data_IF_289408457526
#
_entry.id   IF_289408457526
#
_cell.length_a   1.000
_cell.length_b   1.000
_cell.length_c   1.000
_cell.angle_alpha   90.00
_cell.angle_beta   90.00
_cell.angle_gamma   90.00
#
_symmetry.space_group_name_H-M   'P 1'
#
loop_
_entity.id
_entity.type
_entity.pdbx_description
1 polymer ?
#
# COMPACT_ATOMS: atom_id res chain seq x y z
N UNK A 1 4.22 4.83 23.85
CA UNK A 1 5.60 5.24 24.02
C UNK A 1 6.59 6.73 23.97
N UNK A 2 6.39 7.12 22.84
CA UNK A 2 6.54 8.49 23.03
C UNK A 2 5.67 9.71 23.83
N UNK A 3 4.55 9.44 23.62
CA UNK A 3 3.60 9.92 24.37
C UNK A 3 3.56 10.31 25.85
N UNK A 4 3.69 8.53 26.32
CA UNK A 4 4.34 8.52 27.31
C UNK A 4 5.58 8.91 28.26
N UNK A 5 6.44 8.87 27.44
CA UNK A 5 7.70 9.58 27.83
C UNK A 5 7.81 11.13 28.19
N UNK A 6 7.07 11.72 27.20
CA UNK A 6 6.87 12.91 27.18
C UNK A 6 5.76 13.29 28.05
N UNK A 7 4.62 12.75 28.67
CA UNK A 7 4.08 13.08 29.59
C UNK A 7 5.09 12.91 30.95
N UNK A 8 5.60 11.74 31.10
CA UNK A 8 6.50 11.49 32.17
C UNK A 8 7.82 12.54 32.24
N UNK A 9 8.51 13.41 31.27
CA UNK A 9 8.91 14.41 31.43
C UNK A 9 8.30 15.89 31.62
N UNK A 10 7.37 15.89 31.58
CA UNK A 10 6.42 16.87 31.97
C UNK A 10 5.69 16.94 33.04
N UNK A 11 5.19 15.56 33.69
CA UNK A 11 5.10 15.59 35.03
C UNK A 11 6.01 15.91 36.01
N UNK A 12 7.59 15.45 35.77
CA UNK A 12 8.76 15.30 36.83
C UNK A 12 9.38 16.95 36.42
N UNK A 13 8.59 17.47 35.80
CA UNK A 13 9.17 18.98 35.07
C UNK A 13 7.93 19.72 36.21
N UNK A 14 6.46 19.42 36.53
CA UNK A 14 5.74 20.55 36.75
C UNK A 14 5.90 20.16 38.26
N UNK A 15 6.64 20.60 38.73
CA UNK A 15 6.77 20.94 40.67
C UNK A 15 5.71 22.21 40.82
N UNK A 16 4.71 21.65 42.16
CA UNK A 16 4.09 22.60 42.38
C UNK A 16 4.23 23.90 42.70
N UNK A 17 5.84 24.21 42.88
CA UNK A 17 6.23 25.02 43.82
C UNK A 17 7.47 25.69 42.10
N UNK A 18 7.05 27.33 42.40
CA UNK A 18 7.72 27.61 40.62
C UNK A 18 8.97 27.75 40.76
N UNK A 19 9.36 26.65 41.79
CA UNK A 19 11.28 26.69 41.53
C UNK A 19 11.64 26.24 40.43
N UNK A 20 12.44 26.59 39.56
CA UNK A 20 13.66 26.50 38.94
C UNK A 20 14.34 25.31 38.75
N UNK A 21 14.29 25.07 39.90
CA UNK A 21 15.70 24.38 40.62
C UNK A 21 15.80 22.73 40.33
N UNK A 22 14.92 21.96 39.30
CA UNK A 22 14.97 20.72 38.92
C UNK A 22 13.87 20.90 38.37
N UNK A 23 14.22 19.98 36.72
CA UNK A 23 13.53 20.08 35.39
C UNK A 23 13.77 18.96 34.47
N UNK A 24 13.37 18.16 33.77
CA UNK A 24 13.71 17.74 31.95
C UNK A 24 13.25 17.91 31.26
N UNK A 25 12.12 19.03 31.21
CA UNK A 25 11.57 19.47 29.76
C UNK A 25 11.14 20.98 30.06
N UNK A 26 11.99 21.56 28.95
CA UNK A 26 12.59 22.78 29.15
C UNK A 26 11.92 23.56 28.05
N UNK A 27 12.23 25.13 27.82
CA UNK A 27 12.33 26.05 26.27
C UNK A 27 13.56 26.58 25.76
N UNK A 28 13.92 27.01 24.78
CA UNK A 28 14.89 27.53 24.70
C UNK A 28 15.54 28.63 25.31
N UNK A 29 14.17 29.41 25.79
CA UNK A 29 14.67 30.48 26.44
C UNK A 29 14.84 29.90 27.92
N UNK A 30 15.10 28.80 28.57
CA UNK A 30 16.22 28.49 29.61
C UNK A 30 14.87 28.53 30.43
N UNK A 31 13.84 28.02 30.80
CA UNK A 31 12.82 27.99 31.66
C UNK A 31 12.24 26.62 31.37
N UNK A 32 11.53 25.72 32.41
CA UNK A 32 10.98 24.73 32.93
C UNK A 32 9.45 24.65 31.49
N UNK A 33 9.38 23.89 31.31
CA UNK A 33 8.00 24.02 30.25
C UNK A 33 6.75 23.93 31.43
N UNK A 34 5.57 25.23 30.16
CA UNK A 34 4.54 25.20 31.01
C UNK A 34 3.17 24.55 30.13
N UNK A 35 3.79 23.36 29.98
CA UNK A 35 2.80 22.29 29.03
C UNK A 35 1.59 21.67 30.28
N UNK A 36 0.55 21.88 30.11
CA UNK A 36 -0.21 21.65 31.47
C UNK A 36 -0.78 19.97 30.97
N UNK A 37 -1.03 20.08 29.47
CA UNK A 37 -1.19 18.69 28.82
C UNK A 37 -0.33 18.40 28.29
N UNK A 38 -0.58 16.82 27.73
CA UNK A 38 0.14 16.15 26.11
C UNK A 38 -0.05 16.78 25.41
N UNK A 39 -1.06 17.21 24.93
CA UNK A 39 -1.67 17.94 23.91
C UNK A 39 -0.68 19.44 23.74
N UNK A 40 -0.58 19.77 24.96
CA UNK A 40 0.35 21.07 24.70
C UNK A 40 1.61 20.78 24.28
N UNK A 41 2.21 19.84 24.41
CA UNK A 41 3.26 19.25 23.35
C UNK A 41 2.92 18.68 22.06
N UNK A 42 2.22 18.33 21.52
CA UNK A 42 1.61 18.50 20.20
C UNK A 42 1.55 16.67 20.43
N UNK A 43 1.86 16.11 21.59
CA UNK A 43 1.51 14.46 21.51
C UNK A 43 -0.28 14.23 21.24
N UNK A 44 -0.33 13.42 20.65
CA UNK A 44 -2.29 13.25 20.28
C UNK A 44 -3.08 12.92 22.12
N UNK A 45 -4.26 12.50 21.95
CA UNK A 45 -4.58 12.10 23.49
C UNK A 45 -4.26 10.21 22.99
N UNK A 46 -4.55 10.11 24.61
CA UNK A 46 -4.02 8.70 24.97
C UNK A 46 -5.19 8.24 24.23
N UNK A 47 -6.41 8.49 23.94
CA UNK A 47 -7.34 7.63 23.29
C UNK A 47 -7.73 8.37 22.46
N UNK A 48 -7.70 7.83 21.23
CA UNK A 48 -8.04 8.39 19.59
C UNK A 48 -9.43 8.15 19.22
N UNK A 49 -10.30 8.22 19.13
CA UNK A 49 -12.02 7.79 18.90
C UNK A 49 -12.07 8.05 17.78
N UNK A 50 -11.17 8.69 16.89
CA UNK A 50 -12.04 9.20 15.22
C UNK A 50 -10.81 8.73 14.71
N UNK A 51 -11.26 7.69 13.71
CA UNK A 51 -10.38 6.85 12.49
C UNK A 51 -11.17 7.22 11.48
N UNK A 52 -10.60 8.54 10.92
CA UNK A 52 -10.67 8.90 9.68
C UNK A 52 -9.62 8.08 8.67
N UNK A 53 -10.41 7.73 7.29
CA UNK A 53 -9.18 6.96 6.43
C UNK A 53 -8.26 8.69 5.78
N UNK A 54 -7.22 8.30 6.10
CA UNK A 54 -5.59 9.14 6.01
C UNK A 54 -5.73 8.30 4.74
N UNK A 55 -5.63 8.87 3.49
CA UNK A 55 -4.95 8.47 2.52
C UNK A 55 -3.63 9.68 1.81
N UNK A 56 -3.34 10.20 2.53
CA UNK A 56 -2.03 10.75 2.37
C UNK A 56 -1.19 11.19 3.56
N UNK A 57 -0.06 10.88 3.35
CA UNK A 57 0.82 12.04 4.43
C UNK A 57 0.89 13.39 5.12
N UNK A 58 0.92 13.64 5.81
CA UNK A 58 1.60 14.85 6.02
C UNK A 58 2.84 15.44 5.59
N UNK A 59 2.99 15.81 4.07
CA UNK A 59 4.68 15.81 3.66
C UNK A 59 5.39 17.12 4.28
N UNK A 60 4.71 17.82 5.23
CA UNK A 60 5.54 18.82 6.08
C UNK A 60 6.32 17.65 7.14
N UNK A 61 5.43 16.44 7.89
CA UNK A 61 6.37 15.76 8.92
C UNK A 61 6.64 14.93 8.22
N UNK A 62 6.35 14.36 7.40
CA UNK A 62 6.86 13.13 6.74
C UNK A 62 7.03 13.58 4.99
N UNK A 63 8.16 13.58 4.56
CA UNK A 63 8.56 13.32 3.38
C UNK A 63 9.37 12.12 2.30
N UNK A 64 9.83 12.35 1.28
CA UNK A 64 9.89 11.49 0.28
C UNK A 64 11.26 11.31 1.11
N UNK A 65 12.15 12.04 2.03
CA UNK A 65 13.84 12.29 2.45
C UNK A 65 13.82 11.49 3.89
N UNK A 66 12.70 11.45 4.49
CA UNK A 66 12.29 11.36 6.21
C UNK A 66 11.18 11.81 6.79
N UNK A 67 11.96 11.99 8.26
CA UNK A 67 10.81 12.62 9.41
C UNK A 67 10.86 14.32 9.01
N UNK A 68 10.45 15.16 8.19
CA UNK A 68 10.90 16.74 8.19
C UNK A 68 11.08 17.39 9.24
N UNK A 69 10.07 17.47 10.23
CA UNK A 69 10.51 17.98 11.59
C UNK A 69 11.39 17.22 12.83
N UNK A 70 11.61 16.29 12.56
CA UNK A 70 12.61 15.57 13.20
C UNK A 70 13.80 16.34 13.55
N UNK A 71 14.30 16.69 14.42
CA UNK A 71 15.49 17.39 14.49
C UNK A 71 17.18 16.75 15.33
N UNK A 72 17.60 15.76 14.54
CA UNK A 72 18.81 15.22 14.94
C UNK A 72 19.63 15.95 15.90
N UNK A 73 20.23 15.50 16.62
CA UNK A 73 21.70 15.95 17.73
C UNK A 73 21.08 16.20 18.83
N UNK A 74 21.48 17.12 19.35
CA UNK A 74 21.61 17.28 20.80
C UNK A 74 20.19 18.08 21.29
N UNK A 75 19.55 17.15 22.24
CA UNK A 75 18.28 17.66 22.95
C UNK A 75 18.55 17.97 24.31
N UNK A 76 19.57 18.10 24.88
CA UNK A 76 20.02 18.91 26.19
C UNK A 76 20.23 20.12 25.88
N UNK A 77 19.21 20.56 26.63
CA UNK A 77 19.26 22.38 27.08
C UNK A 77 21.01 22.60 27.48
N UNK A 78 21.49 23.36 26.51
CA UNK A 78 22.83 24.18 26.63
C UNK A 78 23.06 25.21 27.40
N UNK A 79 22.70 25.94 27.82
CA UNK A 79 22.35 27.19 28.02
C UNK A 79 21.91 27.02 29.32
N UNK A 80 21.11 28.47 30.19
CA UNK A 80 21.09 28.44 31.58
C UNK A 80 20.46 27.21 32.12
N UNK A 81 20.52 26.53 33.41
CA UNK A 81 19.32 25.06 33.72
C UNK A 81 19.87 24.45 32.63
N UNK A 82 21.17 24.04 32.14
CA UNK A 82 21.35 22.64 31.64
C UNK A 82 22.12 21.46 32.54
N UNK A 83 21.97 21.66 33.90
CA UNK A 83 22.30 20.28 35.20
C UNK A 83 21.14 20.44 35.63
N UNK A 84 19.75 20.70 35.32
CA UNK A 84 18.56 20.49 36.06
C UNK A 84 17.81 19.47 35.37
N UNK A 85 18.09 18.35 34.86
CA UNK A 85 17.34 17.18 34.42
C UNK A 85 18.30 15.99 35.26
N UNK A 86 17.68 15.22 36.21
CA UNK A 86 18.10 14.21 37.24
C UNK A 86 18.21 13.04 36.55
N UNK A 87 17.63 13.04 35.42
CA UNK A 87 17.60 11.72 34.55
C UNK A 87 19.02 11.57 33.95
N UNK A 88 19.70 13.00 33.68
CA UNK A 88 21.31 12.95 33.23
C UNK A 88 21.97 13.04 34.39
N UNK A 89 21.85 13.09 35.09
CA UNK A 89 22.94 12.80 36.60
C UNK A 89 22.83 11.62 37.18
N UNK A 90 24.43 10.90 36.97
CA UNK A 90 25.26 10.28 37.31
C UNK A 90 25.39 10.63 39.00
N UNK A 91 25.43 9.70 39.83
CA UNK A 91 26.13 9.82 41.39
C UNK A 91 25.87 8.04 41.63
N UNK A 92 27.31 8.31 42.55
CA UNK A 92 27.42 6.99 43.21
C UNK A 92 25.72 6.19 44.55
N UNK A 93 26.21 5.30 44.65
CA UNK A 93 25.17 4.56 44.92
C UNK A 93 24.53 5.29 46.45
N UNK A 94 23.53 6.33 46.08
CA UNK A 94 22.70 6.93 47.10
C UNK A 94 21.58 6.46 47.38
N UNK A 95 20.51 6.91 48.16
CA UNK A 95 18.93 6.84 48.01
C UNK A 95 18.38 7.94 47.31
N UNK A 96 19.21 8.92 46.70
CA UNK A 96 18.79 9.96 46.28
C UNK A 96 19.02 9.63 44.62
N UNK A 97 19.76 8.92 44.88
CA UNK A 97 20.30 8.51 42.78
C UNK A 97 19.05 7.55 42.08
N UNK A 98 19.12 8.18 41.05
CA UNK A 98 18.32 7.43 40.02
C UNK A 98 18.78 6.14 39.72
N UNK A 99 20.07 6.31 39.01
CA UNK A 99 20.77 5.24 38.29
C UNK A 99 21.27 4.78 39.44
N UNK A 100 22.13 4.59 40.82
CA UNK A 100 23.16 3.92 41.03
C UNK A 100 24.24 4.25 41.07
N UNK A 101 25.02 5.10 40.04
CA UNK A 101 26.06 4.74 39.33
C UNK A 101 26.44 6.01 38.99
N UNK A 102 27.93 6.16 38.90
CA UNK A 102 28.80 7.52 38.29
C UNK A 102 28.88 7.32 36.76
N UNK A 103 28.48 7.07 36.12
CA UNK A 103 28.72 6.90 34.61
C UNK A 103 27.76 5.87 34.06
N UNK A 104 26.74 6.11 34.30
CA UNK A 104 25.37 4.64 33.78
C UNK A 104 25.37 4.81 32.29
N UNK A 105 25.33 3.13 31.27
CA UNK A 105 25.29 3.66 30.25
C UNK A 105 24.10 3.88 29.82
N UNK A 106 24.10 4.57 28.32
CA UNK A 106 23.37 4.76 27.94
C UNK A 106 22.34 4.45 28.14
N UNK A 107 20.68 5.34 27.67
CA UNK A 107 19.02 4.66 27.82
C UNK A 107 18.46 5.11 26.69
N UNK A 108 17.24 4.31 26.27
CA UNK A 108 17.26 4.55 24.92
C UNK A 108 15.56 4.50 25.52
N UNK A 109 15.50 5.84 24.86
CA UNK A 109 14.11 6.44 25.66
C UNK A 109 12.81 6.61 24.34
N UNK A 110 11.81 6.52 24.09
CA UNK A 110 10.89 6.79 23.42
C UNK A 110 10.96 6.69 21.89
N UNK A 111 10.66 5.07 22.54
CA UNK A 111 11.10 4.33 21.25
C UNK A 111 12.75 4.05 20.32
N UNK A 112 13.49 4.74 21.21
CA UNK A 112 15.26 4.63 20.43
C UNK A 112 15.09 6.21 19.89
N UNK A 113 14.10 6.83 20.03
CA UNK A 113 14.32 8.14 18.74
C UNK A 113 15.00 8.86 19.90
N UNK A 114 15.35 8.79 21.40
CA UNK A 114 16.47 10.05 22.15
C UNK A 114 16.91 8.66 23.04
N UNK A 115 18.19 9.54 23.18
CA UNK A 115 19.19 8.54 23.89
C UNK A 115 19.73 9.82 25.42
N UNK A 116 19.22 9.15 26.28
CA UNK A 116 19.88 9.72 27.00
C UNK A 116 21.69 9.39 27.41
N UNK A 117 22.20 9.86 28.11
CA UNK A 117 23.43 9.49 28.58
C UNK A 117 23.52 10.45 29.61
N UNK A 118 23.60 9.68 30.94
CA UNK A 118 23.57 10.32 32.38
C UNK A 118 25.15 10.23 32.55
N UNK A 119 25.70 11.25 33.22
CA UNK A 119 27.07 11.44 33.66
C UNK A 119 27.47 12.23 35.43
N UNK A 120 28.12 11.75 35.62
CA UNK A 120 28.65 12.76 37.14
C UNK A 120 29.49 13.56 36.86
N UNK A 121 30.21 13.92 36.02
CA UNK A 121 30.90 14.94 35.80
C UNK A 121 30.02 16.27 34.44
N UNK A 122 29.59 17.27 34.94
CA UNK A 122 28.87 18.32 34.07
C UNK A 122 29.49 18.51 32.81
N UNK A 123 28.51 18.79 32.09
CA UNK A 123 29.11 18.33 30.34
C UNK A 123 29.81 17.75 29.65
N UNK A 124 29.49 15.88 30.39
CA UNK A 124 29.40 15.04 29.84
C UNK A 124 28.35 13.98 29.58
N UNK A 125 27.39 14.81 30.44
CA UNK A 125 26.30 14.22 30.44
C UNK A 125 25.34 14.84 28.90
N UNK A 126 24.63 14.33 28.11
CA UNK A 126 24.23 14.77 27.50
C UNK A 126 22.54 13.90 26.96
N UNK A 127 22.04 14.36 26.11
CA UNK A 127 20.60 13.42 25.47
C UNK A 127 20.15 13.99 23.63
N UNK A 128 20.39 13.36 22.81
CA UNK A 128 20.86 13.10 21.36
C UNK A 128 19.18 12.46 20.81
N UNK A 129 18.80 13.35 20.19
CA UNK A 129 18.15 12.65 19.08
C UNK A 129 18.50 11.68 17.77
N UNK A 130 18.46 10.67 17.49
CA UNK A 130 18.36 9.67 16.40
C UNK A 130 18.34 10.72 14.78
N UNK A 131 18.72 10.12 14.05
CA UNK A 131 18.42 10.57 12.68
C UNK A 131 18.33 9.98 11.50
N UNK A 132 16.74 10.46 11.53
CA UNK A 132 16.49 10.15 10.23
C UNK A 132 15.15 11.42 9.76
N UNK A 133 15.53 12.43 9.29
CA UNK A 133 15.20 13.59 8.93
C UNK A 133 15.05 13.47 7.60
N UNK A 134 16.25 13.11 7.04
CA UNK A 134 16.92 12.86 5.75
C UNK A 134 17.85 12.18 5.85
N UNK A 135 17.74 11.54 4.25
CA UNK A 135 18.59 10.18 3.74
C UNK A 135 18.16 9.26 2.98
N UNK A 136 16.98 9.53 2.98
CA UNK A 136 15.80 7.80 2.31
C UNK A 136 15.49 8.57 0.79
N UNK A 137 15.23 7.66 -0.06
CA UNK A 137 15.37 7.90 -1.52
C UNK A 137 14.10 7.52 -2.16
N UNK A 138 12.93 7.98 -2.96
CA UNK A 138 11.35 7.88 -2.85
C UNK A 138 10.92 7.10 -1.87
N UNK A 139 10.75 7.54 -0.57
CA UNK A 139 10.55 6.85 0.95
C UNK A 139 10.71 6.08 1.37
N UNK A 140 12.57 5.05 1.06
CA UNK A 140 13.55 4.40 1.27
C UNK A 140 14.16 4.73 1.43
N UNK A 141 14.53 4.23 3.08
CA UNK A 141 15.71 3.84 3.77
C UNK A 141 16.55 2.72 3.35
N UNK A 142 17.66 2.76 2.23
CA UNK A 142 18.31 1.67 1.90
C UNK A 142 18.88 1.07 3.18
N UNK A 143 19.61 1.57 4.18
CA UNK A 143 20.18 1.32 5.87
C UNK A 143 19.32 1.29 6.37
N UNK A 144 18.15 1.04 6.46
CA UNK A 144 17.67 1.02 7.92
C UNK A 144 18.23 0.59 9.20
N UNK A 145 18.99 1.19 9.51
CA UNK A 145 20.38 0.91 11.14
C UNK A 145 19.64 1.13 12.14
N UNK A 146 18.74 1.94 12.08
CA UNK A 146 17.82 2.63 13.56
C UNK A 146 16.27 2.50 13.29
N UNK A 147 15.81 2.21 14.64
CA UNK A 147 14.34 2.42 14.52
C UNK A 147 13.62 3.36 13.85
N UNK A 148 14.13 4.70 13.86
CA UNK A 148 13.01 5.58 13.04
C UNK A 148 13.24 5.22 11.87
N UNK A 149 14.74 5.33 10.76
CA UNK A 149 14.32 4.53 9.70
C UNK A 149 13.38 3.61 9.49
N UNK A 150 13.40 2.19 9.74
CA UNK A 150 12.81 1.50 10.53
C UNK A 150 11.44 1.53 10.21
N UNK A 151 10.60 2.42 11.45
CA UNK A 151 9.37 2.94 11.18
C UNK A 151 8.90 3.89 10.00
N UNK A 152 9.63 4.51 9.65
CA UNK A 152 9.60 5.46 8.05
C UNK A 152 9.39 4.21 6.93
N UNK A 153 9.90 3.18 6.90
CA UNK A 153 9.95 2.49 5.73
C UNK A 153 8.83 1.53 6.06
N UNK A 154 8.73 0.99 7.21
CA UNK A 154 7.28 0.43 7.33
C UNK A 154 5.84 1.43 7.46
N UNK A 155 5.60 2.36 7.21
CA UNK A 155 4.65 3.43 7.54
C UNK A 155 4.85 3.67 5.64
N UNK A 156 6.03 4.09 5.05
CA UNK A 156 5.75 3.86 3.27
C UNK A 156 5.54 2.81 2.81
N UNK A 157 5.90 1.66 2.98
CA UNK A 157 5.77 0.55 2.85
C UNK A 157 3.92 0.11 2.49
N UNK A 158 3.72 0.39 3.50
CA UNK A 158 1.96 0.54 3.44
C UNK A 158 1.42 1.98 2.86
N UNK A 159 1.76 2.72 2.75
CA UNK A 159 1.13 3.93 1.68
C UNK A 159 1.29 3.45 0.43
N UNK A 160 2.64 2.90 -0.31
CA UNK A 160 2.71 2.47 -1.61
C UNK A 160 2.97 0.88 -1.66
N UNK A 161 1.37 0.52 -0.68
CA UNK A 161 1.68 -1.14 -0.73
C UNK A 161 0.11 -0.70 -2.01
N UNK A 162 0.38 -1.37 -2.98
CA UNK A 162 -0.29 -1.29 -4.72
C UNK A 162 -0.34 -2.86 -4.07
N UNK A 163 -1.81 -3.36 -3.51
CA UNK A 163 -2.01 -4.41 -3.99
C UNK A 163 -2.07 -5.07 -5.47
N UNK A 164 -2.00 -5.94 -5.84
CA UNK A 164 -1.89 -6.80 -7.14
C UNK A 164 -3.07 -6.69 -7.60
N UNK A 165 -4.16 -5.67 -7.63
CA UNK A 165 -5.59 -5.44 -7.70
C UNK A 165 -5.69 -5.85 -8.98
N UNK A 166 -6.80 -6.67 -9.25
CA UNK A 166 -7.66 -6.89 -10.24
C UNK A 166 -7.80 -6.03 -11.32
N UNK A 167 -7.45 -4.69 -10.96
CA UNK A 167 -7.63 -3.53 -11.56
C UNK A 167 -9.15 -2.96 -10.73
N UNK A 168 -8.84 -1.43 -10.74
CA UNK A 168 -10.10 -0.73 -9.84
C UNK A 168 -11.47 -0.61 -11.01
N UNK A 169 -11.74 -1.13 -11.90
CA UNK A 169 -12.99 -0.81 -12.97
C UNK A 169 -12.70 -2.28 -13.54
N UNK A 170 -13.48 -2.57 -14.77
CA UNK A 170 -13.62 -3.52 -15.66
C UNK A 170 -12.54 -3.15 -16.74
N UNK A 171 -12.34 -2.11 -17.21
CA UNK A 171 -11.55 -1.90 -18.13
C UNK A 171 -9.39 -2.29 -17.82
N UNK A 172 -9.47 -1.84 -16.57
CA UNK A 172 -8.42 -1.93 -15.70
C UNK A 172 -8.12 -3.75 -15.25
N UNK A 173 -8.94 -4.55 -15.13
CA UNK A 173 -9.52 -5.63 -14.85
C UNK A 173 -8.99 -6.55 -16.35
N UNK A 174 -9.28 -6.30 -17.22
CA UNK A 174 -9.69 -7.07 -18.96
C UNK A 174 -7.43 -6.29 -19.27
N UNK A 175 -7.13 -4.98 -18.64
CA UNK A 175 -5.75 -4.74 -19.12
C UNK A 175 -5.13 -5.73 -18.48
N UNK A 176 -4.72 -5.71 -16.43
CA UNK A 176 -4.21 -6.87 -16.21
C UNK A 176 -4.18 -7.90 -16.57
N UNK A 177 -5.45 -8.56 -16.60
CA UNK A 177 -5.35 -9.84 -16.93
C UNK A 177 -4.55 -10.40 -18.33
N UNK A 178 -5.04 -9.45 -19.61
CA UNK A 178 -3.77 -9.71 -20.49
C UNK A 178 -2.58 -9.62 -20.58
N UNK A 179 -2.15 -8.47 -19.70
CA UNK A 179 -0.95 -8.27 -19.41
C UNK A 179 0.19 -9.17 -18.75
N UNK A 180 -0.77 -9.86 -17.72
CA UNK A 180 0.03 -10.77 -17.11
C UNK A 180 -0.16 -11.86 -17.37
N UNK A 181 -0.50 -12.40 -18.86
CA UNK A 181 -0.61 -13.47 -19.05
C UNK A 181 -1.39 -14.71 -18.30
N UNK A 182 -2.42 -14.12 -17.29
CA UNK A 182 -3.15 -14.62 -17.26
C UNK A 182 -4.51 -15.54 -18.21
N UNK A 183 -4.58 -14.66 -18.63
CA UNK A 183 -5.46 -15.34 -20.22
C UNK A 183 -5.19 -15.91 -20.98
N UNK A 184 -3.51 -15.92 -21.11
CA UNK A 184 -3.11 -17.40 -21.56
C UNK A 184 -3.08 -18.49 -21.11
N UNK A 185 -2.84 -18.59 -19.90
CA UNK A 185 -2.23 -19.71 -19.11
C UNK A 185 -3.88 -20.50 -19.24
N UNK A 186 -4.94 -19.37 -18.72
CA UNK A 186 -6.52 -20.44 -18.80
C UNK A 186 -6.59 -20.65 -20.00
N UNK A 187 -6.06 -20.22 -21.63
CA UNK A 187 -6.60 -20.91 -22.38
C UNK A 187 -5.75 -22.24 -22.84
N UNK A 188 -4.41 -21.81 -22.31
CA UNK A 188 -3.59 -23.01 -22.36
C UNK A 188 -4.21 -24.00 -21.86
N UNK A 189 -4.28 -23.79 -20.57
CA UNK A 189 -5.28 -24.95 -19.45
C UNK A 189 -6.45 -25.91 -19.85
N UNK A 190 -6.96 -25.22 -21.08
CA UNK A 190 -8.25 -25.47 -21.90
C UNK A 190 -7.45 -26.53 -23.27
N UNK A 191 -6.73 -26.12 -23.95
CA UNK A 191 -6.36 -26.41 -25.23
C UNK A 191 -5.34 -27.95 -24.69
N UNK A 192 -4.73 -28.25 -23.66
CA UNK A 192 -4.13 -29.56 -23.26
C UNK A 192 -5.25 -30.28 -22.88
N UNK A 193 -6.98 -30.18 -22.79
CA UNK A 193 -7.57 -31.16 -22.76
C UNK A 193 -8.06 -31.63 -24.17
N UNK A 194 -7.72 -30.66 -25.29
CA UNK A 194 -8.54 -30.92 -26.67
C UNK A 194 -7.47 -31.61 -27.89
N UNK A 195 -7.82 -32.77 -28.69
CA UNK A 195 -6.93 -32.54 -29.62
C UNK A 195 -6.64 -31.75 -30.55
N UNK A 196 -5.91 -31.22 -31.73
CA UNK A 196 -4.15 -31.71 -31.40
C UNK A 196 -3.49 -31.91 -30.26
N UNK A 197 -4.13 -30.81 -29.47
CA UNK A 197 -2.84 -30.29 -28.56
C UNK A 197 -2.34 -30.99 -27.40
N UNK A 198 -3.28 -31.96 -26.95
CA UNK A 198 -3.43 -33.01 -26.28
C UNK A 198 -2.31 -34.21 -26.52
N UNK A 199 -2.02 -34.20 -27.67
CA UNK A 199 -0.74 -35.81 -28.01
C UNK A 199 -0.05 -35.23 -28.61
N UNK A 200 0.09 -33.78 -29.10
CA UNK A 200 1.31 -33.70 -30.74
C UNK A 200 1.54 -32.05 -30.56
N UNK A 201 0.71 -31.14 -30.17
CA UNK A 201 0.65 -30.04 -30.68
C UNK A 201 1.52 -29.19 -29.29
N UNK A 202 2.05 -27.79 -29.42
CA UNK A 202 2.36 -26.91 -28.02
C UNK A 202 1.08 -26.03 -28.01
N UNK A 203 0.38 -26.65 -26.59
CA UNK A 203 -0.93 -25.27 -26.09
C UNK A 203 -0.45 -24.27 -26.21
N UNK A 204 0.78 -24.14 -25.24
CA UNK A 204 1.42 -22.63 -25.24
C UNK A 204 1.45 -21.74 -26.45
N UNK A 205 2.18 -22.06 -27.24
CA UNK A 205 2.17 -21.26 -28.74
C UNK A 205 1.53 -21.03 -29.52
N UNK A 206 -0.04 -21.81 -28.94
CA UNK A 206 -1.26 -21.81 -29.99
C UNK A 206 -2.08 -21.07 -29.13
N UNK A 207 -2.06 -20.81 -27.63
CA UNK A 207 -2.92 -19.81 -26.33
C UNK A 207 -1.87 -18.24 -27.04
N UNK A 208 -0.69 -18.21 -27.28
CA UNK A 208 -0.18 -17.35 -27.20
C UNK A 208 -0.84 -16.60 -28.80
N UNK A 209 -0.92 -17.34 -29.91
CA UNK A 209 -0.84 -17.18 -31.19
C UNK A 209 -2.81 -16.95 -30.87
N UNK A 210 -3.76 -17.13 -30.04
CA UNK A 210 -5.09 -17.32 -30.43
C UNK A 210 -5.29 -15.59 -29.51
N UNK A 211 -4.26 -15.61 -28.36
CA UNK A 211 -3.80 -13.91 -27.44
C UNK A 211 -3.85 -12.54 -29.06
N UNK A 212 -2.64 -13.18 -29.44
CA UNK A 212 -2.17 -12.25 -30.38
C UNK A 212 -3.31 -12.08 -31.83
N UNK A 213 -3.99 -12.66 -32.16
CA UNK A 213 -4.85 -13.02 -33.30
C UNK A 213 -6.25 -11.92 -32.48
N UNK A 214 -6.84 -12.29 -31.62
CA UNK A 214 -7.41 -11.46 -30.71
C UNK A 214 -7.39 -9.94 -30.93
N UNK A 215 -5.53 -9.41 -30.27
CA UNK A 215 -5.27 -8.45 -30.75
C UNK A 215 -4.77 -8.09 -32.20
N UNK A 216 -5.20 -8.35 -32.90
CA UNK A 216 -5.12 -8.08 -34.17
C UNK A 216 -3.22 -8.27 -34.50
N UNK A 217 -2.79 -9.10 -34.38
CA UNK A 217 -1.72 -9.61 -34.19
C UNK A 217 -0.52 -8.49 -33.85
N UNK A 218 -0.97 -8.00 -32.93
CA UNK A 218 -0.17 -6.30 -32.24
C UNK A 218 1.17 -7.18 -31.36
N UNK A 219 2.45 -6.55 -31.79
CA UNK A 219 3.51 -6.87 -31.23
C UNK A 219 3.80 -6.06 -29.76
N UNK A 220 2.78 -5.33 -29.31
CA UNK A 220 2.64 -4.78 -28.49
C UNK A 220 1.39 -3.98 -27.85
N UNK A 221 1.43 -3.80 -26.84
CA UNK A 221 -0.15 -2.60 -26.37
C UNK A 221 -1.38 -4.41 -26.87
N UNK A 222 -1.10 -5.72 -26.43
CA UNK A 222 -2.27 -6.28 -26.80
C UNK A 222 -3.37 -6.16 -25.46
N UNK A 223 -3.05 -5.56 -24.94
CA UNK A 223 -4.23 -5.27 -23.68
C UNK A 223 -5.24 -4.07 -24.27
N UNK A 224 -4.68 -3.54 -24.91
CA UNK A 224 -5.22 -2.01 -25.13
C UNK A 224 -5.62 -2.38 -26.44
N UNK A 225 -5.63 -3.31 -27.92
CA UNK A 225 -6.31 -3.23 -28.71
C UNK A 225 -7.39 -4.72 -28.52
N UNK A 226 -7.01 -6.03 -27.39
CA UNK A 226 -7.87 -6.57 -26.80
C UNK A 226 -9.36 -5.84 -26.43
N UNK A 227 -8.86 -4.51 -25.46
CA UNK A 227 -10.01 -4.20 -24.67
C UNK A 227 -10.99 -3.15 -25.69
N UNK A 228 -10.41 -2.50 -26.96
CA UNK A 228 -10.72 -2.13 -27.69
C UNK A 228 -12.10 -2.78 -28.87
N UNK A 229 -11.45 -3.91 -29.27
CA UNK A 229 -12.46 -5.09 -29.76
C UNK A 229 -13.66 -5.42 -28.85
N UNK A 230 -13.28 -5.96 -27.53
CA UNK A 230 -14.27 -5.85 -26.71
C UNK A 230 -15.29 -4.64 -26.44
N UNK A 231 -15.17 -3.43 -26.62
CA UNK A 231 -15.68 -1.85 -26.35
C UNK A 231 -16.56 -1.81 -27.85
N UNK A 232 -15.73 -2.25 -29.33
CA UNK A 232 -16.45 -1.80 -30.38
C UNK A 232 -17.44 -2.96 -30.74
N UNK A 233 -17.48 -4.43 -30.09
CA UNK A 233 -18.34 -5.45 -30.13
C UNK A 233 -19.79 -4.98 -30.16
N UNK A 234 -20.89 -4.81 -31.35
CA UNK A 234 -22.01 -4.99 -31.31
C UNK A 234 -22.73 -6.06 -30.87
N UNK A 235 -23.66 -5.87 -29.53
CA UNK A 235 -24.57 -7.19 -29.50
C UNK A 235 -25.72 -6.70 -29.18
N UNK A 236 -26.80 -7.24 -29.34
CA UNK A 236 -28.00 -7.35 -29.32
C UNK A 236 -28.30 -7.11 -27.56
N UNK A 237 -28.97 -6.24 -27.62
CA UNK A 237 -28.94 -5.62 -25.73
C UNK A 237 -30.24 -5.74 -25.43
N UNK A 238 -30.75 -5.97 -23.93
CA UNK A 238 -31.74 -6.04 -23.46
C UNK A 238 -31.79 -3.91 -22.72
N UNK A 239 -32.63 -3.32 -23.03
CA UNK A 239 -33.01 -2.34 -22.19
C UNK A 239 -33.97 -1.98 -21.92
N UNK A 240 -34.47 -2.20 -20.64
CA UNK A 240 -35.96 -2.46 -20.40
C UNK A 240 -36.60 -3.03 -21.08
N UNK A 241 -37.90 -2.98 -21.60
CA UNK A 241 -39.08 -3.97 -22.21
C UNK A 241 -38.95 -4.19 -23.68
N UNK A 242 -37.50 -3.48 -23.97
CA UNK A 242 -36.78 -3.70 -25.81
C UNK A 242 -35.51 -4.51 -25.81
N UNK A 243 -35.41 -4.51 -26.90
CA UNK A 243 -33.99 -5.15 -27.82
C UNK A 243 -33.22 -4.03 -28.73
N UNK A 244 -31.84 -3.95 -28.53
CA UNK A 244 -31.15 -2.55 -29.07
C UNK A 244 -30.23 -3.35 -29.84
N UNK A 245 -29.45 -2.85 -30.55
CA UNK A 245 -28.08 -3.36 -31.19
C UNK A 245 -27.16 -2.33 -30.74
N UNK A 246 -26.35 -2.40 -30.15
CA UNK A 246 -25.03 -1.35 -29.51
C UNK A 246 -24.26 -2.22 -29.32
N UNK A 247 -23.18 -0.98 -29.82
CA UNK A 247 -21.39 -1.85 -28.67
C UNK A 247 -21.63 -1.71 -27.38
N UNK A 248 -21.30 -2.63 -27.15
CA UNK A 248 -20.41 -2.88 -25.45
C UNK A 248 -20.06 -1.81 -24.51
N UNK A 249 -19.22 -0.76 -25.18
CA UNK A 249 -19.19 0.51 -24.87
C UNK A 249 -19.69 1.46 -24.27
N UNK A 250 -21.14 1.39 -24.89
CA UNK A 250 -22.02 1.94 -24.24
C UNK A 250 -22.75 1.34 -22.84
N UNK A 251 -23.20 2.36 -22.13
CA UNK A 251 -23.81 1.55 -20.55
C UNK A 251 -25.30 1.42 -20.49
N UNK A 252 -25.25 0.50 -20.00
CA UNK A 252 -26.44 0.01 -19.40
C UNK A 252 -26.67 -0.39 -17.72
N UNK A 253 -27.94 -0.67 -17.57
CA UNK A 253 -28.08 -1.18 -15.98
C UNK A 253 -27.21 -2.39 -16.28
N UNK A 254 -27.08 -2.89 -14.58
CA UNK A 254 -26.09 -4.21 -14.36
C UNK A 254 -27.39 -5.37 -14.55
N UNK A 255 -29.20 -5.20 -14.22
CA UNK A 255 -30.08 -6.14 -14.59
C UNK A 255 -30.34 -6.18 -16.22
N UNK A 256 -30.03 -4.94 -16.95
CA UNK A 256 -29.88 -5.27 -18.41
C UNK A 256 -28.73 -5.62 -18.87
N UNK A 257 -27.41 -5.40 -18.36
CA UNK A 257 -26.31 -6.50 -18.64
C UNK A 257 -26.41 -7.93 -18.66
N UNK A 258 -27.22 -8.30 -17.11
CA UNK A 258 -27.42 -9.56 -17.29
C UNK A 258 -27.97 -10.49 -18.21
N UNK A 259 -29.38 -9.75 -18.16
CA UNK A 259 -30.48 -10.13 -19.78
C UNK A 259 -29.80 -10.37 -20.51
N UNK A 260 -29.04 -9.25 -21.18
CA UNK A 260 -28.34 -9.38 -22.59
C UNK A 260 -27.89 -10.26 -22.14
N UNK A 261 -26.45 -10.96 -21.33
CA UNK A 261 -26.04 -12.32 -21.23
C UNK A 261 -26.64 -13.41 -22.10
N UNK A 262 -27.42 -13.49 -20.70
CA UNK A 262 -28.61 -14.64 -21.14
C UNK A 262 -29.49 -14.89 -22.22
N UNK A 263 -29.96 -13.37 -22.79
CA UNK A 263 -30.41 -13.30 -24.40
C UNK A 263 -29.30 -13.81 -25.67
N UNK A 264 -28.23 -13.34 -25.25
CA UNK A 264 -26.90 -13.94 -26.47
C UNK A 264 -26.65 -15.79 -26.18
N UNK A 265 -26.93 -15.75 -24.88
CA UNK A 265 -26.36 -17.54 -24.27
C UNK A 265 -27.95 -18.64 -25.87
N UNK A 266 -29.01 -17.17 -25.22
CA UNK A 266 -30.37 -18.47 -25.82
C UNK A 266 -30.23 -18.61 -27.56
N UNK A 267 -29.61 -16.85 -27.80
CA UNK A 267 -29.71 -17.05 -29.57
C UNK A 267 -28.65 -18.35 -29.92
N UNK A 268 -27.30 -18.06 -29.27
CA UNK A 268 -26.62 -19.04 -29.67
C UNK A 268 -26.48 -20.31 -29.69
N UNK A 269 -27.66 -20.75 -28.58
CA UNK A 269 -28.27 -22.10 -28.57
C UNK A 269 -29.21 -22.25 -29.85
N UNK A 270 -30.10 -21.52 -30.07
CA UNK A 270 -30.66 -21.39 -31.35
C UNK A 270 -30.08 -21.40 -32.60
N UNK A 271 -28.84 -21.24 -33.02
CA UNK A 271 -28.05 -21.35 -34.00
C UNK A 271 -26.88 -22.35 -33.85
N UNK A 272 -26.84 -23.18 -32.94
CA UNK A 272 -26.11 -24.37 -32.58
C UNK A 272 -26.93 -25.55 -32.83
N UNK A 273 -28.52 -25.45 -32.68
CA UNK A 273 -29.55 -26.11 -33.16
C UNK A 273 -29.73 -26.35 -34.30
N UNK A 274 -29.65 -24.99 -34.77
CA UNK A 274 -29.85 -25.03 -36.69
C UNK A 274 -29.02 -25.55 -36.93
N UNK A 275 -27.62 -25.10 -36.57
CA UNK A 275 -26.59 -25.96 -37.47
C UNK A 275 -26.65 -27.57 -37.16
N UNK A 276 -26.89 -28.08 -36.13
CA UNK A 276 -27.34 -29.44 -36.01
C UNK A 276 -28.31 -30.05 -37.26
N UNK A 277 -29.30 -29.71 -36.81
CA UNK A 277 -30.52 -29.90 -38.37
C UNK A 277 -29.61 -29.49 -39.83
N UNK A 278 -28.96 -28.22 -39.95
CA UNK A 278 -28.09 -28.36 -40.92
C UNK A 278 -27.84 -29.39 -41.66
N UNK A 279 -26.67 -29.77 -40.16
CA UNK A 279 -25.90 -30.77 -40.45
C UNK A 279 -26.37 -32.74 -40.78
N UNK A 280 -27.48 -32.92 -39.73
CA UNK A 280 -28.16 -34.00 -39.96
C UNK A 280 -28.85 -33.89 -41.36
N UNK A 281 -28.90 -32.98 -41.91
CA UNK A 281 -30.19 -32.64 -43.06
C UNK A 281 -28.40 -32.98 -44.52
N UNK A 282 -27.94 -32.53 -44.20
CA UNK A 282 -26.50 -32.70 -45.25
C UNK A 282 -26.19 -34.54 -45.12
N UNK A 283 -25.98 -34.82 -44.21
CA UNK A 283 -25.64 -36.34 -44.01
C UNK A 283 -26.87 -37.38 -44.56
N UNK A 284 -28.06 -36.86 -44.58
CA UNK A 284 -29.35 -37.53 -45.04
C UNK A 284 -29.23 -37.80 -46.25
N UNK A 285 -28.71 -36.91 -46.87
CA UNK A 285 -28.74 -37.01 -48.55
C UNK A 285 -27.82 -38.19 -49.53
N UNK A 286 -28.60 -39.02 -49.82
CA UNK A 286 -28.13 -40.28 -50.64
C UNK A 286 -26.95 -40.10 -51.64
N UNK A 287 -25.85 -40.10 -51.41
CA UNK A 287 -25.07 -39.66 -52.64
C UNK A 287 -25.15 -40.10 -54.04
N UNK A 288 -25.64 -39.03 -54.75
CA UNK A 288 -25.92 -39.37 -56.27
C UNK A 288 -24.46 -39.84 -56.45
N UNK A 289 -24.66 -41.39 -56.99
CA UNK A 289 -23.48 -42.20 -58.15
C UNK A 289 -23.46 -41.37 -59.48
N UNK A 290 -22.41 -40.48 -59.09
CA UNK A 290 -22.60 -39.51 -60.43
C UNK A 290 -21.47 -40.69 -61.28
N UNK A 291 -21.85 -41.97 -62.12
CA UNK A 291 -21.79 -42.35 -63.05
C UNK A 291 -20.96 -41.40 -64.29
N UNK A 292 -19.42 -41.59 -64.08
CA UNK A 292 -18.43 -40.79 -65.48
C UNK A 292 -18.48 -41.78 -66.79
N UNK A 293 -18.90 -41.08 -67.90
CA UNK A 293 -18.85 -42.05 -69.27
C UNK A 293 -17.06 -41.78 -69.24
#
# INVERSE_FOLDING_TARGET
HIAEMAEFLRQISRTTDNSETNFCLGTTAAGRTQATTITDLHCPPEITTDFGLIQTLDATVISATGFSTLTPGQAKITTTHNTKCGLLTGTADTSTAIWHENTPAGKYVMQGLLTLTPHNSAGSEDATVISANTGAADYKFADADNVAKKIFNSLTDLLTFEDTSCGQNAESVIKTVVASKTAQKLLEAVLVTQEPYKTGKTATKEAEKMIKAAADNADTKAEEKILEKIKAQTVTRIEGDKTTTKPLKEAVSSDDERCTLLLNHLQHRKELDKLVAELEAANSRPGKSITCP
#
